data_IF_529562188514
#
_entry.id   IF_529562188514
#
_cell.length_a   1.000
_cell.length_b   1.000
_cell.length_c   1.000
_cell.angle_alpha   90.00
_cell.angle_beta   90.00
_cell.angle_gamma   90.00
#
_symmetry.space_group_name_H-M   'P 1'
#
loop_
_entity.id
_entity.type
_entity.pdbx_description
1 polymer ?
#
# COMPACT_ATOMS: atom_id res chain seq x y z
N UNK A 1 10.19 10.25 -16.53
CA UNK A 1 8.91 9.51 -17.72
C UNK A 1 9.54 8.19 -18.02
N UNK A 2 8.47 7.35 -18.04
CA UNK A 2 9.05 5.91 -18.60
C UNK A 2 9.20 5.51 -20.21
N UNK A 3 10.13 5.45 -21.05
CA UNK A 3 9.91 5.27 -22.20
C UNK A 3 8.53 4.56 -22.99
N UNK A 4 8.10 5.04 -23.77
CA UNK A 4 6.77 4.32 -24.57
C UNK A 4 6.85 3.00 -24.87
N UNK A 5 7.60 1.93 -25.13
CA UNK A 5 7.68 1.18 -25.47
C UNK A 5 7.32 0.14 -24.17
N UNK A 6 8.14 0.80 -23.19
CA UNK A 6 7.41 0.00 -21.99
C UNK A 6 6.08 0.42 -21.27
N UNK A 7 5.69 1.02 -21.67
CA UNK A 7 4.06 1.42 -21.57
C UNK A 7 2.87 0.37 -22.66
N UNK A 8 3.31 0.88 -23.83
CA UNK A 8 2.76 -0.48 -24.68
C UNK A 8 2.99 -2.00 -24.36
N UNK A 9 4.30 -2.10 -24.03
CA UNK A 9 4.07 -3.80 -23.71
C UNK A 9 3.24 -4.33 -22.43
N UNK A 10 3.60 -3.39 -21.25
CA UNK A 10 2.66 -3.46 -20.00
C UNK A 10 0.77 -3.29 -20.37
N UNK A 11 0.76 -2.74 -21.23
CA UNK A 11 -0.74 -2.33 -21.40
C UNK A 11 -1.22 -3.44 -22.09
N UNK A 12 -0.46 -4.63 -22.31
CA UNK A 12 -0.55 -6.32 -22.28
C UNK A 12 -1.27 -7.24 -20.89
N UNK A 13 -0.52 -6.73 -20.05
CA UNK A 13 -0.95 -6.70 -18.82
C UNK A 13 -1.86 -5.75 -18.13
N UNK A 14 -2.09 -4.74 -17.99
CA UNK A 14 -2.99 -3.74 -17.07
C UNK A 14 -3.48 -2.59 -18.44
N UNK A 15 -4.83 -3.14 -19.19
CA UNK A 15 -5.34 -2.51 -20.03
C UNK A 15 -5.85 -1.23 -19.90
N UNK A 16 -5.61 -0.92 -19.37
CA UNK A 16 -6.41 0.64 -18.80
C UNK A 16 -6.44 1.27 -19.74
N UNK A 17 -7.36 2.70 -20.20
CA UNK A 17 -8.07 3.40 -21.18
C UNK A 17 -6.86 4.86 -21.40
N UNK A 18 -5.96 4.85 -20.39
CA UNK A 18 -5.25 5.99 -20.41
C UNK A 18 -3.61 5.24 -20.56
N UNK A 19 -2.86 6.05 -21.63
CA UNK A 19 -1.35 5.28 -21.26
C UNK A 19 -0.90 6.21 -19.65
N UNK A 20 -1.26 7.13 -19.47
CA UNK A 20 -0.82 7.45 -18.04
C UNK A 20 -0.99 6.45 -17.13
N UNK A 21 -2.69 5.99 -16.98
CA UNK A 21 -2.97 4.72 -16.05
C UNK A 21 -2.32 3.42 -16.34
N UNK A 22 -2.10 3.12 -17.57
CA UNK A 22 -0.47 1.88 -17.64
C UNK A 22 0.59 2.51 -17.12
N UNK A 23 1.35 3.98 -17.48
CA UNK A 23 2.31 3.70 -16.52
C UNK A 23 2.59 4.33 -15.18
N UNK A 24 1.35 4.48 -14.43
CA UNK A 24 0.97 4.62 -13.24
C UNK A 24 1.06 3.29 -12.19
N UNK A 25 0.25 2.08 -13.38
CA UNK A 25 -0.26 0.91 -12.70
C UNK A 25 1.36 0.47 -12.92
N UNK A 26 2.18 1.01 -13.75
CA UNK A 26 3.63 0.13 -14.26
C UNK A 26 4.39 0.35 -12.72
N UNK A 27 4.25 1.44 -12.26
CA UNK A 27 5.23 1.84 -11.06
C UNK A 27 4.84 1.53 -9.83
N UNK A 28 3.58 1.42 -9.44
CA UNK A 28 2.53 1.24 -8.48
C UNK A 28 3.43 -0.63 -8.61
N UNK A 29 2.70 -1.25 -9.17
CA UNK A 29 3.50 -2.55 -9.54
C UNK A 29 5.33 -3.13 -9.55
N UNK A 30 6.05 -1.94 -9.68
CA UNK A 30 7.19 -1.97 -9.04
C UNK A 30 7.44 -1.33 -7.99
N UNK A 31 7.15 -0.90 -7.21
CA UNK A 31 6.86 -0.08 -5.97
C UNK A 31 6.57 -1.37 -4.94
N UNK A 32 5.54 -2.21 -4.97
CA UNK A 32 4.94 -3.27 -4.39
C UNK A 32 6.12 -4.36 -4.49
N UNK A 33 6.64 -4.62 -5.65
CA UNK A 33 7.85 -5.53 -5.47
C UNK A 33 8.60 -4.96 -4.63
N UNK A 34 9.35 -3.35 -4.88
CA UNK A 34 10.47 -2.87 -4.28
C UNK A 34 10.30 -2.82 -2.43
N UNK A 35 8.69 -2.57 -2.76
CA UNK A 35 8.79 -2.57 -0.98
C UNK A 35 8.45 -4.32 -0.58
N UNK A 36 8.26 -5.27 -1.09
CA UNK A 36 8.41 -6.77 -0.22
C UNK A 36 9.20 -7.35 -0.75
N UNK A 37 10.71 -6.64 -1.80
CA UNK A 37 11.62 -7.26 -1.43
C UNK A 37 12.55 -7.03 -0.41
N UNK A 38 12.10 -5.70 -0.16
CA UNK A 38 12.98 -5.78 1.12
C UNK A 38 12.48 -6.36 2.53
N UNK A 39 13.19 -7.27 3.36
CA UNK A 39 13.20 -7.66 4.64
C UNK A 39 12.38 -7.11 5.72
N UNK A 40 13.19 -6.07 5.90
CA UNK A 40 12.11 -5.09 7.04
C UNK A 40 11.39 -4.40 6.78
N UNK A 41 10.78 -4.49 5.57
CA UNK A 41 9.53 -3.67 5.17
C UNK A 41 8.60 -4.88 4.89
N UNK A 42 8.73 -6.09 4.26
CA UNK A 42 8.01 -7.06 4.11
C UNK A 42 7.56 -7.27 5.84
N UNK A 43 8.79 -7.47 6.85
CA UNK A 43 7.66 -8.19 8.29
C UNK A 43 7.20 -7.14 8.92
N UNK A 44 7.22 -5.61 8.24
CA UNK A 44 6.85 -4.65 9.28
C UNK A 44 5.35 -4.07 8.54
N UNK A 45 5.15 -3.96 7.67
CA UNK A 45 4.06 -4.21 6.58
C UNK A 45 3.05 -4.92 6.01
N UNK A 46 1.89 -4.61 6.20
CA UNK A 46 0.98 -5.52 4.82
C UNK A 46 0.43 -4.45 4.03
N UNK A 47 0.28 -4.97 2.87
CA UNK A 47 -0.62 -4.33 1.76
C UNK A 47 -2.14 -4.47 2.00
N UNK A 48 -2.94 -3.25 1.91
CA UNK A 48 -4.74 -3.69 1.80
C UNK A 48 -5.02 -2.88 1.15
N UNK A 49 -6.28 -2.81 1.15
CA UNK A 49 -6.98 -1.71 0.39
C UNK A 49 -7.84 -2.73 -1.13
N UNK A 50 -7.97 -1.35 -1.72
CA UNK A 50 -8.86 -1.95 -3.27
C UNK A 50 -7.75 -2.38 -4.46
N UNK A 51 -6.53 -1.81 -3.97
CA UNK A 51 -5.40 -2.35 -4.86
C UNK A 51 -4.95 -3.48 -4.62
N UNK A 52 -4.91 -3.88 -3.34
CA UNK A 52 -4.43 -5.15 -2.98
C UNK A 52 -5.61 -6.28 -3.44
N UNK A 53 -6.55 -6.06 -3.49
CA UNK A 53 -7.28 -7.24 -4.20
C UNK A 53 -7.39 -7.34 -5.10
N UNK A 54 -7.12 -6.00 -6.11
CA UNK A 54 -7.13 -5.88 -7.70
C UNK A 54 -6.05 -6.67 -7.82
N UNK A 55 -5.01 -6.52 -7.52
CA UNK A 55 -3.47 -6.83 -7.96
C UNK A 55 -3.23 -8.42 -7.42
N UNK A 56 -3.46 -8.80 -6.40
CA UNK A 56 -3.38 -9.96 -5.75
C UNK A 56 -4.79 -11.33 -6.24
N UNK A 57 -5.88 -10.86 -6.38
CA UNK A 57 -6.76 -11.80 -6.74
C UNK A 57 -7.97 -11.51 -7.74
N UNK A 58 -8.22 -10.36 -8.54
CA UNK A 58 -9.01 -10.07 -9.29
C UNK A 58 -8.17 -10.53 -10.86
N UNK A 59 -8.28 -11.05 -11.71
CA UNK A 59 -8.01 -11.17 -12.90
C UNK A 59 -8.94 -11.22 -13.91
N UNK A 60 -8.90 -10.46 -14.80
CA UNK A 60 -8.92 -9.11 -15.29
C UNK A 60 -9.51 -8.26 -13.78
N UNK A 61 -8.41 -7.42 -13.44
CA UNK A 61 -8.70 -6.16 -12.35
C UNK A 61 -10.26 -5.62 -12.57
N UNK A 62 -11.17 -5.22 -11.92
CA UNK A 62 -12.35 -4.55 -12.13
C UNK A 62 -12.56 -2.72 -12.62
N UNK A 63 -11.43 -2.97 -12.23
CA UNK A 63 -11.40 -1.10 -12.28
C UNK A 63 -10.07 -0.55 -11.67
N UNK A 64 -9.92 0.88 -12.29
CA UNK A 64 -8.19 1.44 -11.78
C UNK A 64 -8.13 1.75 -10.51
N UNK A 65 -7.09 1.46 -10.34
CA UNK A 65 -7.27 1.94 -8.57
C UNK A 65 -5.57 2.28 -8.50
N UNK A 66 -5.21 3.89 -7.64
CA UNK A 66 -4.09 4.21 -7.52
C UNK A 66 -2.88 4.00 -6.43
N UNK A 67 -4.20 3.88 -5.68
CA UNK A 67 -3.41 4.18 -4.07
C UNK A 67 -2.49 3.02 -3.63
N UNK A 68 -1.92 2.82 -3.14
CA UNK A 68 -1.20 1.39 -2.23
C UNK A 68 -1.43 1.61 -0.59
N UNK A 69 -2.43 1.21 -0.12
CA UNK A 69 -3.06 1.01 1.44
C UNK A 69 -1.96 0.32 2.02
N UNK A 70 -1.16 1.08 2.54
CA UNK A 70 -0.11 -0.30 3.58
C UNK A 70 -0.25 0.06 5.49
N UNK A 71 -0.17 -1.15 5.98
CA UNK A 71 -0.07 -1.07 7.63
C UNK A 71 0.31 -1.64 7.97
N UNK A 72 1.07 -1.03 9.26
CA UNK A 72 2.05 -1.46 10.19
C UNK A 72 1.87 -2.77 10.60
N UNK A 73 2.39 -4.02 10.52
CA UNK A 73 2.00 -5.51 11.21
C UNK A 73 2.47 -5.25 12.82
N UNK A 74 3.56 -4.87 13.20
CA UNK A 74 3.98 -4.69 14.57
C UNK A 74 3.62 -3.63 15.06
N UNK A 75 3.59 -3.41 16.52
CA UNK A 75 2.96 -2.30 17.67
C UNK A 75 4.83 -1.78 17.89
N UNK A 76 5.39 -1.40 16.76
CA UNK A 76 6.70 -0.42 17.25
C UNK A 76 6.74 0.99 16.55
N UNK A 77 7.42 1.34 17.33
CA UNK A 77 7.95 2.68 16.49
C UNK A 77 8.15 2.75 14.80
N UNK A 78 7.53 3.63 14.30
CA UNK A 78 7.53 3.66 12.33
C UNK A 78 8.55 4.24 11.67
N UNK A 79 9.23 5.01 12.71
CA UNK A 79 10.28 5.80 11.72
C UNK A 79 11.36 4.81 10.94
N UNK A 80 12.05 3.69 11.46
CA UNK A 80 12.97 3.12 10.55
C UNK A 80 12.43 2.16 9.20
N UNK A 81 11.15 1.74 9.49
CA UNK A 81 10.00 1.43 8.60
C UNK A 81 9.87 2.56 7.12
N UNK A 82 9.74 4.23 7.91
CA UNK A 82 9.75 4.75 6.57
C UNK A 82 10.74 5.62 6.16
N UNK A 83 11.59 5.32 7.04
CA UNK A 83 13.12 5.86 6.06
C UNK A 83 13.41 4.68 5.37
N UNK A 84 13.64 3.21 5.43
CA UNK A 84 13.23 2.47 4.80
C UNK A 84 12.95 2.44 3.57
N UNK A 85 11.37 3.43 3.79
CA UNK A 85 10.84 3.20 2.77
C UNK A 85 10.73 4.32 1.44
N UNK A 86 11.38 4.91 2.17
CA UNK A 86 11.86 6.50 1.41
C UNK A 86 13.44 5.89 0.63
N UNK A 87 14.11 5.27 1.28
CA UNK A 87 15.41 4.87 0.43
C UNK A 87 14.59 3.90 -0.77
N UNK A 88 13.86 2.91 -0.60
CA UNK A 88 13.93 1.66 -1.80
C UNK A 88 13.03 2.76 -2.73
N UNK A 89 11.99 3.60 -1.82
CA UNK A 89 11.20 4.26 -3.12
C UNK A 89 11.67 5.55 -3.56
N UNK A 90 13.42 5.85 -3.45
CA UNK A 90 13.90 6.99 -3.67
C UNK A 90 13.63 7.77 -4.94
N UNK A 91 13.30 6.72 -6.41
CA UNK A 91 13.14 6.96 -8.05
C UNK A 91 11.68 7.84 -8.00
N UNK A 92 10.76 7.75 -6.43
CA UNK A 92 9.77 8.49 -7.03
C UNK A 92 9.88 9.81 -6.17
N UNK A 93 8.96 11.04 -6.01
CA UNK A 93 9.20 12.10 -5.96
C UNK A 93 8.90 12.23 -4.34
N UNK A 94 9.72 12.96 -3.43
CA UNK A 94 9.89 12.95 -1.99
C UNK A 94 8.42 13.34 -1.49
N UNK A 95 8.05 12.30 -0.77
CA UNK A 95 6.66 12.61 0.20
C UNK A 95 6.05 13.41 0.58
N UNK A 96 4.82 14.24 0.64
CA UNK A 96 3.52 14.98 0.99
C UNK A 96 3.25 14.82 2.37
N UNK A 97 4.17 15.46 2.91
CA UNK A 97 3.49 14.96 4.54
C UNK A 97 2.00 15.92 4.45
N UNK A 98 0.95 15.08 4.86
CA UNK A 98 -0.46 15.93 4.93
C UNK A 98 -1.16 14.91 6.38
N UNK A 99 -0.75 15.72 7.30
CA UNK A 99 -1.38 15.72 8.72
C UNK A 99 -2.66 15.71 9.36
N UNK A 100 -3.73 14.43 8.93
CA UNK A 100 -5.03 14.31 9.26
C UNK A 100 -5.27 13.78 10.65
N UNK A 101 -6.30 14.00 11.24
CA UNK A 101 -6.64 13.17 12.38
C UNK A 101 -7.05 11.49 12.32
N UNK A 102 -6.99 11.08 11.44
CA UNK A 102 -7.76 9.34 10.86
C UNK A 102 -6.14 8.70 10.44
N UNK A 103 -5.66 7.25 10.85
CA UNK A 103 -5.20 6.73 10.54
C UNK A 103 -5.19 6.06 9.61
N UNK A 104 -4.55 5.92 8.66
CA UNK A 104 -4.30 5.16 7.22
C UNK A 104 -2.87 6.03 6.71
N UNK A 105 -2.37 4.85 6.11
CA UNK A 105 -1.09 5.29 5.46
C UNK A 105 -1.54 5.45 4.15
N UNK A 106 -1.58 6.19 3.06
CA UNK A 106 -2.12 6.30 1.81
C UNK A 106 -1.40 6.99 1.05
N UNK A 107 -0.18 6.52 0.39
CA UNK A 107 0.35 7.10 -0.92
C UNK A 107 -0.60 7.17 -1.99
N UNK A 108 -0.64 8.98 -1.86
CA UNK A 108 -1.04 9.32 -2.98
C UNK A 108 0.02 9.22 -4.46
N UNK A 109 -0.46 8.30 -5.32
CA UNK A 109 1.05 8.63 -6.43
C UNK A 109 0.01 9.00 -7.17
N UNK A 110 0.24 10.32 -8.09
CA UNK A 110 -0.17 10.84 -9.30
C UNK A 110 0.71 11.22 -10.59
N UNK A 111 0.46 10.73 -11.50
CA UNK A 111 1.48 11.38 -12.63
C UNK A 111 0.30 12.70 -13.18
N UNK A 112 0.38 13.90 -12.69
CA UNK A 112 -0.13 15.25 -13.51
C UNK A 112 0.63 15.35 -14.10
N UNK A 113 0.70 15.65 -15.81
CA UNK A 113 1.54 16.05 -16.42
C UNK A 113 1.98 17.05 -16.29
N UNK A 114 3.15 17.84 -16.99
CA UNK A 114 3.79 19.33 -17.10
C UNK A 114 4.47 19.33 -15.25
N UNK A 115 3.59 19.61 -14.44
CA UNK A 115 4.26 20.09 -13.22
C UNK A 115 4.72 18.57 -11.90
N UNK A 116 5.54 17.43 -11.87
CA UNK A 116 5.57 16.47 -10.92
C UNK A 116 5.20 16.66 -9.78
N UNK A 117 4.34 16.04 -8.97
CA UNK A 117 4.36 16.34 -7.04
C UNK A 117 3.66 14.76 -6.54
N UNK A 118 4.53 14.06 -6.59
CA UNK A 118 3.53 12.78 -5.69
C UNK A 118 3.84 12.43 -4.10
N UNK A 119 2.89 12.26 -3.65
CA UNK A 119 2.94 12.26 -1.84
C UNK A 119 2.16 11.15 -0.95
N UNK A 120 3.39 10.75 -0.50
CA UNK A 120 2.90 9.77 0.64
C UNK A 120 2.69 10.06 1.95
N UNK A 121 1.75 10.08 2.56
CA UNK A 121 0.78 10.70 3.90
C UNK A 121 1.24 9.30 4.84
N UNK A 122 1.58 9.61 6.40
CA UNK A 122 1.89 9.06 7.23
C UNK A 122 1.31 9.05 8.69
N UNK A 123 0.87 8.44 9.66
CA UNK A 123 -0.19 8.60 10.59
C UNK A 123 0.41 7.59 11.75
N UNK A 124 1.23 7.65 12.49
CA UNK A 124 1.55 6.57 13.88
C UNK A 124 0.57 7.05 14.79
N UNK A 125 -0.12 5.81 15.44
CA UNK A 125 -0.87 5.54 16.67
C UNK A 125 -1.25 4.99 16.45
N UNK A 126 -0.63 4.14 18.32
CA UNK A 126 -0.70 2.74 19.15
C UNK A 126 -1.14 1.21 18.58
N UNK A 127 -0.05 0.31 18.79
CA UNK A 127 0.00 -1.53 18.99
C UNK A 127 -1.65 -1.58 18.80
N UNK A 128 -1.59 -2.68 17.60
CA UNK A 128 -3.30 -3.37 17.37
C UNK A 128 -2.59 -4.64 17.88
N UNK A 129 -3.38 -5.52 19.12
CA UNK A 129 -3.22 -6.76 18.82
C UNK A 129 -4.10 -8.00 18.22
N UNK A 130 -3.99 -8.84 17.91
CA UNK A 130 -5.05 -10.18 18.12
C UNK A 130 -5.47 -10.47 18.84
N UNK A 131 -6.50 -10.87 19.49
CA UNK A 131 -7.16 -11.36 20.36
C UNK A 131 -8.05 -12.36 19.80
N UNK A 132 -8.26 -13.68 20.71
CA UNK A 132 -9.12 -14.38 20.12
C UNK A 132 -10.66 -13.65 21.04
N UNK A 133 -11.34 -13.63 19.93
CA UNK A 133 -12.96 -13.69 20.76
C UNK A 133 -13.28 -14.95 21.81
N UNK A 134 -13.28 -14.68 23.13
CA UNK A 134 -14.28 -15.59 24.10
C UNK A 134 -15.48 -15.02 24.04
N UNK A 135 -16.20 -14.51 23.60
CA UNK A 135 -17.90 -13.59 23.46
C UNK A 135 -18.50 -14.31 21.93
N UNK A 136 -19.09 -15.33 23.08
CA UNK A 136 -19.87 -16.02 21.30
C UNK A 136 -19.33 -17.00 20.43
N UNK A 137 -19.23 -18.30 20.58
CA UNK A 137 -19.16 -19.12 19.86
C UNK A 137 -19.93 -20.46 20.27
N UNK A 138 -21.00 -20.59 20.77
CA UNK A 138 -21.83 -22.22 20.82
C UNK A 138 -21.97 -23.11 19.04
N UNK A 139 -21.60 -22.36 18.30
CA UNK A 139 -21.95 -23.07 17.24
C UNK A 139 -21.10 -23.05 16.06
N UNK A 140 -19.46 -22.79 16.08
CA UNK A 140 -18.65 -22.56 15.39
C UNK A 140 -16.87 -23.21 15.78
N UNK A 141 -16.41 -24.53 15.43
CA UNK A 141 -15.38 -25.32 15.77
C UNK A 141 -13.92 -24.00 15.42
N UNK A 142 -14.40 -23.13 15.19
CA UNK A 142 -12.76 -22.32 14.30
C UNK A 142 -12.98 -20.70 15.73
N UNK A 143 -11.71 -20.33 15.67
CA UNK A 143 -11.00 -19.40 16.74
C UNK A 143 -11.27 -18.04 15.48
N UNK A 144 -12.30 -17.25 16.26
CA UNK A 144 -12.69 -15.99 15.43
C UNK A 144 -11.69 -14.59 16.08
N UNK A 145 -10.56 -14.76 15.82
CA UNK A 145 -9.89 -13.38 15.98
C UNK A 145 -10.71 -12.17 15.60
N UNK A 146 -10.32 -10.96 16.93
CA UNK A 146 -10.71 -9.66 17.09
C UNK A 146 -9.81 -8.34 16.81
N UNK A 147 -9.73 -8.27 15.80
CA UNK A 147 -8.36 -6.92 15.85
C UNK A 147 -8.82 -5.78 17.36
N UNK A 148 -8.14 -6.00 18.20
CA UNK A 148 -8.50 -4.66 19.64
C UNK A 148 -7.31 -3.58 19.44
N UNK A 149 -7.56 -2.15 19.91
CA UNK A 149 -6.47 -1.39 20.58
C UNK A 149 -5.32 -1.87 21.83
N UNK A 150 -4.90 -2.24 21.61
CA UNK A 150 -3.49 -2.36 22.66
C UNK A 150 -3.76 -1.04 23.96
N UNK A 151 -4.67 -1.41 25.15
CA UNK A 151 -5.12 -0.15 25.88
C UNK A 151 -3.52 -0.39 26.68
N UNK A 152 -3.23 1.10 26.84
CA UNK A 152 -2.65 1.52 27.36
C UNK A 152 -2.32 1.07 29.03
#
# INVERSE_FOLDING_TARGET
MIPRAYITHWKQHAPWISDAQVEQDLVISRALVDIFSDELLADSLAFRGGTALHKLYFAPAPRYSEDIDLVQIRPEPIGAVIDRLREVLNYLEPPKVKQKDRNALNPDFRTTGLSGTCGLSMIQKDAWKWEENEEHSRTSLRPRWRLMPSRA
#
